data_IF_500732878525
#
_entry.id   IF_500732878525
#
_cell.length_a   1.000
_cell.length_b   1.000
_cell.length_c   1.000
_cell.angle_alpha   90.00
_cell.angle_beta   90.00
_cell.angle_gamma   90.00
#
_symmetry.space_group_name_H-M   'P 1'
#
loop_
_entity.id
_entity.type
_entity.pdbx_description
1 polymer ?
#
# COMPACT_ATOMS: atom_id res chain seq x y z
N UNK A 1 47.64 -23.08 5.53
CA UNK A 1 47.06 -21.54 6.24
C UNK A 1 47.84 -20.88 4.81
N UNK A 2 47.04 -20.18 4.68
CA UNK A 2 45.36 -19.57 4.80
C UNK A 2 44.88 -19.37 3.38
N UNK A 3 43.55 -19.91 3.84
CA UNK A 3 42.47 -19.32 2.87
C UNK A 3 41.96 -18.35 4.10
N UNK A 4 41.67 -17.00 3.30
CA UNK A 4 40.14 -16.28 3.29
C UNK A 4 40.04 -15.09 2.51
N UNK A 5 39.62 -15.78 1.72
CA UNK A 5 38.68 -14.65 0.17
C UNK A 5 38.11 -13.36 0.86
N UNK A 6 37.94 -12.57 0.41
CA UNK A 6 37.23 -11.58 0.66
C UNK A 6 35.65 -11.92 1.54
N UNK A 7 34.81 -11.34 2.14
CA UNK A 7 33.44 -11.11 2.08
C UNK A 7 32.78 -10.62 1.22
N UNK A 8 32.57 -11.01 -0.11
CA UNK A 8 31.61 -10.74 -1.04
C UNK A 8 29.97 -10.69 -0.02
N UNK A 9 29.39 -9.75 -0.37
CA UNK A 9 28.42 -8.70 0.64
C UNK A 9 27.08 -9.29 -0.29
N UNK A 10 26.88 -10.85 -0.24
CA UNK A 10 25.23 -11.18 -0.92
C UNK A 10 24.71 -10.36 -0.66
N UNK A 11 23.73 -9.45 -1.90
CA UNK A 11 22.97 -8.41 -1.45
C UNK A 11 21.99 -9.57 -1.76
N UNK A 12 21.31 -9.82 -0.52
CA UNK A 12 20.15 -10.04 -0.24
C UNK A 12 18.89 -9.66 -1.81
N UNK A 13 18.30 -10.51 -2.22
CA UNK A 13 17.71 -10.20 -3.77
C UNK A 13 16.69 -9.42 -2.76
N UNK A 14 16.41 -8.02 -3.17
CA UNK A 14 14.97 -7.03 -2.24
C UNK A 14 14.34 -8.06 -3.26
N UNK A 15 13.65 -8.74 -2.00
CA UNK A 15 12.11 -9.44 -2.69
C UNK A 15 11.20 -8.81 -2.66
N UNK A 16 11.16 -8.23 -3.78
CA UNK A 16 9.72 -7.61 -4.67
C UNK A 16 8.96 -8.38 -4.99
N UNK A 17 8.24 -8.65 -4.45
CA UNK A 17 7.19 -9.90 -5.24
C UNK A 17 6.24 -8.80 -5.27
N UNK A 18 6.17 -7.98 -6.52
CA UNK A 18 5.13 -7.52 -6.74
C UNK A 18 4.54 -8.21 -7.51
N UNK A 19 2.67 -8.70 -7.37
CA UNK A 19 2.10 -9.19 -8.25
C UNK A 19 1.76 -8.34 -9.32
N UNK A 20 1.09 -8.47 -10.71
CA UNK A 20 0.95 -7.87 -11.55
C UNK A 20 -0.80 -7.19 -10.91
N UNK A 21 -1.72 -7.75 -9.84
CA UNK A 21 -2.51 -7.45 -9.70
C UNK A 21 -2.47 -6.14 -8.84
N UNK A 22 -2.37 -6.59 -7.32
CA UNK A 22 -2.14 -5.31 -6.41
C UNK A 22 -1.21 -6.00 -5.16
N UNK A 23 -0.47 -4.90 -4.64
CA UNK A 23 0.57 -5.40 -3.58
C UNK A 23 -0.58 -5.85 -1.66
N UNK A 24 -1.64 -5.29 -1.93
CA UNK A 24 -2.44 -5.88 -0.85
C UNK A 24 -3.94 -5.52 -0.64
N UNK A 25 -4.83 -5.54 -0.08
CA UNK A 25 -6.37 -5.22 -0.46
C UNK A 25 -6.92 -4.00 -0.20
N UNK A 26 -5.79 -2.91 0.45
CA UNK A 26 -6.04 -1.57 0.68
C UNK A 26 -5.28 -0.59 -0.26
N UNK A 27 -4.17 -1.14 -1.10
CA UNK A 27 -3.90 -0.54 -2.79
C UNK A 27 -4.82 -0.40 -3.84
N UNK A 28 -5.40 -2.38 -3.69
CA UNK A 28 -6.90 -2.36 -4.61
C UNK A 28 -7.83 -1.21 -4.47
N UNK A 29 -8.48 -1.05 -3.04
CA UNK A 29 -9.37 -0.29 -2.91
C UNK A 29 -8.86 1.40 -3.09
N UNK A 30 -7.56 1.57 -3.00
CA UNK A 30 -7.10 2.78 -3.33
C UNK A 30 -7.43 3.07 -4.65
N UNK A 31 -6.94 2.03 -5.73
CA UNK A 31 -6.87 1.74 -7.19
C UNK A 31 -8.39 2.17 -7.56
N UNK A 32 -9.13 1.32 -6.85
CA UNK A 32 -10.78 1.64 -6.83
C UNK A 32 -11.53 3.10 -6.75
N UNK A 33 -11.35 3.66 -6.12
CA UNK A 33 -11.32 4.60 -5.39
C UNK A 33 -10.67 6.09 -6.37
N UNK A 34 -9.57 5.84 -6.98
CA UNK A 34 -9.18 6.56 -7.72
C UNK A 34 -10.13 6.59 -9.16
N UNK A 35 -9.97 5.43 -9.42
CA UNK A 35 -10.94 4.80 -10.59
C UNK A 35 -12.34 5.56 -10.83
N UNK A 36 -13.08 5.89 -9.44
CA UNK A 36 -14.04 6.64 -9.61
C UNK A 36 -14.00 8.21 -9.66
N UNK A 37 -12.91 8.41 -9.43
CA UNK A 37 -12.81 10.37 -9.63
C UNK A 37 -13.46 11.08 -8.53
N UNK A 38 -13.73 10.15 -7.77
CA UNK A 38 -14.34 10.90 -6.17
C UNK A 38 -12.98 11.26 -5.02
N UNK A 39 -13.42 11.71 -3.80
CA UNK A 39 -12.34 12.03 -3.35
C UNK A 39 -12.55 10.72 -2.46
N UNK A 40 -11.36 10.49 -1.66
CA UNK A 40 -11.16 9.46 -0.57
C UNK A 40 -11.83 9.70 0.67
N UNK A 41 -11.98 10.91 1.54
CA UNK A 41 -12.86 11.08 2.39
C UNK A 41 -14.11 11.35 2.09
N UNK A 42 -15.16 11.84 1.17
CA UNK A 42 -15.97 11.92 0.76
C UNK A 42 -17.11 10.34 0.30
N UNK A 43 -16.19 9.86 -0.19
CA UNK A 43 -16.49 8.50 -1.05
C UNK A 43 -17.26 7.42 0.35
N UNK A 44 -18.08 6.84 -0.57
CA UNK A 44 -18.87 5.68 0.32
C UNK A 44 -17.78 4.21 0.04
N UNK A 45 -17.58 3.87 1.20
CA UNK A 45 -16.81 2.24 0.72
C UNK A 45 -18.24 1.46 0.32
N UNK A 46 -19.29 1.27 0.61
CA UNK A 46 -20.10 0.48 0.22
C UNK A 46 -20.29 0.88 -1.28
N UNK A 47 -20.23 1.61 -2.07
CA UNK A 47 -20.29 1.66 -3.33
C UNK A 47 -18.85 1.16 -4.35
N UNK A 48 -17.96 1.03 -3.09
CA UNK A 48 -16.83 0.18 -4.24
C UNK A 48 -16.59 -1.82 -3.85
N UNK A 49 -18.04 -1.94 -3.02
CA UNK A 49 -18.25 -3.36 -2.62
C UNK A 49 -17.84 -4.13 -4.23
N UNK A 50 -18.63 -3.51 -4.90
CA UNK A 50 -19.10 -4.59 -6.37
C UNK A 50 -17.59 -4.95 -7.10
N UNK A 51 -17.20 -3.72 -7.19
CA UNK A 51 -15.72 -3.82 -7.77
C UNK A 51 -14.71 -4.13 -7.17
N UNK A 52 -14.69 -4.13 -5.63
CA UNK A 52 -13.84 -5.14 -5.04
C UNK A 52 -13.90 -6.27 -5.14
N UNK A 53 -15.27 -7.01 -4.77
CA UNK A 53 -15.55 -8.46 -4.94
C UNK A 53 -15.33 -8.71 -6.87
N UNK A 54 -15.59 -8.21 -7.63
CA UNK A 54 -14.81 -8.37 -9.25
C UNK A 54 -13.72 -8.51 -9.22
N UNK A 55 -12.68 -7.42 -9.06
CA UNK A 55 -11.17 -7.63 -8.89
C UNK A 55 -10.67 -8.58 -8.22
N UNK A 56 -11.08 -9.08 -7.00
CA UNK A 56 -10.46 -10.51 -6.60
C UNK A 56 -11.45 -11.04 -7.41
N UNK A 57 -12.42 -11.52 -8.27
CA UNK A 57 -12.72 -13.04 -8.28
C UNK A 57 -11.68 -12.79 -10.32
N UNK A 58 -11.76 -11.87 -10.54
CA UNK A 58 -10.12 -11.95 -11.47
C UNK A 58 -9.26 -11.66 -11.59
N UNK A 59 -8.20 -11.39 -10.20
CA UNK A 59 -6.92 -11.17 -10.14
C UNK A 59 -7.05 -12.60 -9.77
N UNK A 60 -7.62 -13.59 -8.58
CA UNK A 60 -7.49 -14.56 -8.02
C UNK A 60 -6.52 -14.46 -7.42
N UNK A 61 -6.39 -13.91 -6.21
CA UNK A 61 -4.73 -13.42 -5.68
C UNK A 61 -4.68 -15.30 -5.01
N UNK A 62 -3.23 -15.26 -4.41
CA UNK A 62 -2.85 -16.53 -3.77
C UNK A 62 -3.23 -16.96 -2.72
N UNK A 63 -3.68 -18.23 -2.47
CA UNK A 63 -4.20 -18.40 -1.07
C UNK A 63 -3.69 -18.26 0.41
N UNK A 64 -2.39 -17.64 0.09
CA UNK A 64 -1.47 -17.06 1.45
C UNK A 64 -2.11 -15.60 0.97
N UNK A 65 -2.34 -14.91 0.41
CA UNK A 65 -2.69 -13.58 0.38
C UNK A 65 -4.17 -13.68 0.70
N UNK A 66 -5.24 -14.40 0.09
CA UNK A 66 -6.37 -14.19 -0.35
C UNK A 66 -7.46 -14.28 0.61
N UNK A 67 -7.21 -14.86 2.49
CA UNK A 67 -7.45 -14.45 3.72
C UNK A 67 -7.53 -12.61 3.93
N UNK A 68 -6.83 -12.10 3.62
CA UNK A 68 -6.67 -10.59 3.63
C UNK A 68 -7.21 -9.86 2.82
N UNK A 69 -7.93 -10.30 1.67
CA UNK A 69 -9.35 -10.02 1.07
C UNK A 69 -10.01 -9.93 1.18
N UNK A 70 -10.06 -11.42 2.31
CA UNK A 70 -11.66 -12.11 1.88
C UNK A 70 -12.02 -11.38 3.71
N UNK A 71 -11.42 -11.21 4.18
CA UNK A 71 -11.64 -10.08 5.86
C UNK A 71 -12.48 -8.63 5.52
N UNK A 72 -11.37 -7.93 4.38
CA UNK A 72 -11.98 -6.72 4.13
C UNK A 72 -13.14 -6.27 3.27
N UNK A 73 -13.14 -7.63 1.92
CA UNK A 73 -14.31 -7.92 1.65
C UNK A 73 -16.01 -8.01 2.08
N UNK A 74 -15.95 -9.01 3.19
CA UNK A 74 -16.55 -9.51 4.16
C UNK A 74 -17.01 -8.17 5.00
N UNK A 75 -16.61 -7.04 5.13
CA UNK A 75 -17.08 -5.99 5.71
C UNK A 75 -17.21 -4.96 4.91
N UNK A 76 -16.89 -4.94 3.96
CA UNK A 76 -17.19 -4.29 2.84
C UNK A 76 -18.72 -4.34 2.26
N UNK A 77 -19.50 -5.86 2.41
CA UNK A 77 -20.63 -6.76 2.07
C UNK A 77 -21.11 -6.15 3.55
N UNK A 78 -21.10 -6.44 4.48
CA UNK A 78 -22.18 -5.84 5.54
C UNK A 78 -22.03 -4.23 5.78
N UNK A 79 -21.07 -3.43 5.17
CA UNK A 79 -21.31 -1.68 5.14
C UNK A 79 -22.43 -1.91 3.74
N UNK A 80 -22.45 -2.20 3.11
CA UNK A 80 -23.64 -2.43 2.01
C UNK A 80 -24.99 -3.00 1.88
N UNK A 81 -24.75 -3.81 2.97
CA UNK A 81 -26.22 -4.61 3.46
C UNK A 81 -26.48 -3.16 4.62
N UNK A 82 -25.96 -2.70 5.18
CA UNK A 82 -26.09 -1.93 6.41
C UNK A 82 -27.14 -0.48 5.45
N UNK A 83 -26.20 0.41 4.87
CA UNK A 83 -26.53 1.14 4.15
C UNK A 83 -27.84 1.44 2.93
N UNK A 84 -28.21 -0.63 2.49
CA UNK A 84 -29.41 -0.72 1.89
C UNK A 84 -30.66 -1.20 2.51
N UNK A 85 -30.30 -1.50 4.14
CA UNK A 85 -31.51 -2.38 5.17
C UNK A 85 -31.29 -1.02 6.39
N UNK A 86 -31.50 0.30 6.14
CA UNK A 86 -31.42 1.50 7.38
C UNK A 86 -32.51 0.72 8.76
N UNK A 87 -33.50 0.57 8.31
CA UNK A 87 -34.58 0.15 9.00
C UNK A 87 -34.17 -1.69 10.23
N UNK A 88 -33.48 -1.98 9.47
CA UNK A 88 -33.12 -3.34 10.08
C UNK A 88 -31.85 -3.69 11.22
N UNK A 89 -31.10 -2.61 11.33
CA UNK A 89 -29.88 -2.80 12.16
C UNK A 89 -29.90 -1.83 13.26
N UNK A 90 -30.18 -2.21 14.19
CA UNK A 90 -29.95 -1.40 15.49
C UNK A 90 -29.22 -2.05 16.21
N UNK A 91 -27.61 -1.34 16.34
CA UNK A 91 -26.80 -1.42 16.71
C UNK A 91 -25.22 -2.20 16.46
N UNK A 92 -25.16 -2.28 14.97
CA UNK A 92 -24.29 -2.60 14.28
C UNK A 92 -23.34 -1.65 13.48
N UNK A 93 -24.43 -0.42 13.16
CA UNK A 93 -23.88 0.71 12.43
C UNK A 93 -23.23 1.86 12.59
N UNK A 94 -22.82 1.92 14.05
CA UNK A 94 -22.10 3.28 14.65
C UNK A 94 -20.50 2.29 14.70
N UNK A 95 -20.33 1.12 15.13
CA UNK A 95 -19.04 0.16 14.53
C UNK A 95 -19.03 -0.32 12.94
N UNK A 96 -19.60 -0.14 12.03
CA UNK A 96 -19.64 -0.22 10.78
C UNK A 96 -18.92 1.63 10.26
N UNK A 97 -19.83 2.45 10.87
CA UNK A 97 -19.12 3.64 10.18
C UNK A 97 -17.72 3.76 11.28
N UNK A 98 -17.40 3.86 12.49
CA UNK A 98 -16.26 3.51 12.86
C UNK A 98 -15.03 3.18 11.91
N UNK A 99 -15.52 1.73 11.66
CA UNK A 99 -14.91 0.73 10.19
C UNK A 99 -14.33 1.36 9.53
N UNK A 100 -15.52 2.25 8.24
CA UNK A 100 -15.50 2.53 7.39
C UNK A 100 -14.12 3.88 7.35
N UNK A 101 -14.76 5.06 8.50
CA UNK A 101 -13.92 6.04 8.81
C UNK A 101 -12.05 5.36 8.87
N UNK A 102 -11.87 4.18 9.52
CA UNK A 102 -10.50 4.27 9.48
C UNK A 102 -9.91 3.56 8.44
N UNK A 103 -10.60 3.06 7.56
CA UNK A 103 -10.36 2.54 6.21
C UNK A 103 -9.83 3.68 5.12
N UNK A 104 -10.62 4.55 5.21
CA UNK A 104 -10.67 6.12 4.62
C UNK A 104 -9.42 6.75 5.31
N UNK A 105 -9.26 6.32 6.17
CA UNK A 105 -8.19 7.37 7.03
C UNK A 105 -6.38 6.57 6.66
N UNK A 106 -6.79 5.19 6.15
CA UNK A 106 -5.56 4.49 5.72
C UNK A 106 -5.17 4.35 4.49
N UNK A 107 -6.28 4.62 3.53
CA UNK A 107 -6.19 5.20 1.84
C UNK A 107 -5.70 6.49 1.71
N UNK A 108 -5.73 6.93 2.67
CA UNK A 108 -5.39 8.75 2.71
C UNK A 108 -3.88 8.49 3.39
N UNK A 109 -3.66 8.18 4.13
CA UNK A 109 -1.76 7.77 4.73
C UNK A 109 -1.30 6.93 3.55
N UNK A 110 -1.78 5.49 3.01
CA UNK A 110 -0.99 5.04 2.15
C UNK A 110 -0.83 5.47 1.39
N UNK A 111 -1.86 6.32 0.46
CA UNK A 111 -1.72 7.06 -0.61
C UNK A 111 -0.46 8.52 -0.51
N UNK A 112 -0.56 9.21 0.75
CA UNK A 112 0.31 9.84 0.68
C UNK A 112 2.19 9.15 1.04
N UNK A 113 2.25 8.10 1.32
CA UNK A 113 3.67 7.33 1.87
C UNK A 113 3.89 6.76 0.54
N UNK A 114 2.85 6.50 -0.62
CA UNK A 114 2.72 5.92 -2.14
C UNK A 114 3.54 7.07 -2.93
N UNK A 115 2.96 8.22 -3.08
CA UNK A 115 3.50 9.01 -3.53
C UNK A 115 5.08 9.56 -3.13
N UNK A 116 5.12 9.72 -1.99
CA UNK A 116 6.55 10.18 -1.36
C UNK A 116 7.60 9.21 -1.68
N UNK A 117 6.97 7.75 -1.61
CA UNK A 117 8.13 6.52 -2.38
C UNK A 117 8.60 6.60 -3.82
N UNK A 118 7.41 6.84 -4.69
CA UNK A 118 7.68 7.41 -5.79
C UNK A 118 8.38 8.60 -5.66
N UNK A 119 8.54 9.24 -5.33
CA UNK A 119 9.13 10.71 -5.76
C UNK A 119 10.37 10.35 -4.89
N UNK A 120 11.07 9.37 -4.23
CA UNK A 120 12.08 8.82 -3.54
C UNK A 120 12.64 8.05 -4.58
N UNK A 121 12.12 7.01 -5.75
CA UNK A 121 12.44 6.48 -6.61
C UNK A 121 12.67 6.72 -8.15
N UNK A 122 12.12 8.09 -8.12
CA UNK A 122 12.45 9.02 -9.09
C UNK A 122 13.74 9.85 -8.77
N UNK A 123 14.43 10.58 -7.85
CA UNK A 123 15.35 11.20 -7.05
C UNK A 123 16.44 9.95 -7.67
N UNK A 124 16.24 8.82 -6.88
CA UNK A 124 17.24 8.04 -7.16
C UNK A 124 17.22 7.32 -8.56
N UNK A 125 16.46 7.11 -9.27
CA UNK A 125 16.23 6.91 -10.74
C UNK A 125 17.29 8.01 -11.54
N UNK A 126 17.06 9.30 -10.65
CA UNK A 126 17.95 10.77 -11.52
C UNK A 126 19.12 11.02 -11.51
N UNK A 127 20.21 9.73 -10.55
CA UNK A 127 21.58 9.55 -10.38
C UNK A 127 22.28 10.90 -9.64
N UNK A 128 21.83 11.71 -9.12
CA UNK A 128 21.78 12.49 -8.14
C UNK A 128 22.16 11.93 -6.78
N UNK A 129 23.80 11.90 -6.68
CA UNK A 129 23.88 11.05 -4.73
C UNK A 129 24.58 11.96 -4.89
N UNK A 130 24.55 12.62 -3.72
CA UNK A 130 25.45 13.37 -2.66
C UNK A 130 26.35 12.10 -2.25
N UNK A 131 27.21 12.06 -2.03
CA UNK A 131 28.09 11.75 -1.28
C UNK A 131 28.73 12.03 -0.15
N UNK A 132 28.34 12.05 1.31
CA UNK A 132 29.21 12.33 1.85
C UNK A 132 30.40 12.29 2.16
N UNK A 133 31.35 13.50 1.85
CA UNK A 133 32.65 13.69 1.45
C UNK A 133 33.31 13.16 2.87
N UNK A 134 33.69 11.76 2.78
CA UNK A 134 34.87 11.71 3.99
C UNK A 134 36.38 11.90 3.33
N UNK A 135 36.16 12.80 2.80
CA UNK A 135 37.61 13.28 2.59
C UNK A 135 38.48 13.78 3.83
N UNK A 136 38.90 13.64 4.47
CA UNK A 136 39.53 14.47 5.40
C UNK A 136 40.31 15.66 4.46
N UNK A 137 40.06 16.64 4.68
CA UNK A 137 40.57 18.23 4.05
C UNK A 137 42.08 17.64 3.52
N UNK A 138 41.95 17.54 2.49
CA UNK A 138 44.28 17.49 2.47
C UNK A 138 44.37 18.19 2.32
N UNK A 139 45.61 18.46 3.50
CA UNK A 139 46.56 19.18 4.12
C UNK A 139 47.31 19.19 2.88
N UNK A 140 47.06 20.32 2.22
CA UNK A 140 47.84 20.75 1.20
C UNK A 140 49.95 21.09 1.96
N UNK A 141 50.50 20.22 1.11
CA UNK A 141 51.79 20.79 1.68
C UNK A 141 52.54 22.20 1.01
N UNK A 142 52.32 22.68 2.11
CA UNK A 142 53.13 24.25 1.25
C UNK A 142 54.73 23.45 1.17
N UNK A 143 54.78 24.17 -0.27
CA UNK A 143 56.56 23.71 -0.90
C UNK A 143 57.13 25.41 -0.40
#
# INVERSE_FOLDING_TARGET
MSREVAPELERDPVYLVRTAAFDGPIELLLTLAQRAEVDLGAISLASLTDDYLRAIEHERPPLDRLAAFLVIGARLVQLKAAALMPQAQVGEEEDLQAWEDAIKGRLEEYKRFKELAESLMRRHASGRFTFAGLLEPDVIPQA
#
